data_IF_443769486315
#
_entry.id   IF_443769486315
#
_cell.length_a   1.000
_cell.length_b   1.000
_cell.length_c   1.000
_cell.angle_alpha   90.00
_cell.angle_beta   90.00
_cell.angle_gamma   90.00
#
_symmetry.space_group_name_H-M   'P 1'
#
loop_
_entity.id
_entity.type
_entity.pdbx_description
1 polymer ?
#
# COMPACT_ATOMS: atom_id res chain seq x y z
N UNK A 1 -3.57 -2.94 -7.87
CA UNK A 1 -2.82 -3.29 -8.64
C UNK A 1 -1.32 -3.50 -8.39
N UNK A 2 -1.36 -3.94 -9.40
CA UNK A 2 0.41 -4.82 -9.09
C UNK A 2 1.41 -4.26 -10.53
N UNK A 3 1.02 -3.44 -11.45
CA UNK A 3 1.31 -2.97 -12.89
C UNK A 3 2.65 -2.74 -12.88
N UNK A 4 3.35 -1.77 -11.60
CA UNK A 4 5.04 -0.99 -12.12
C UNK A 4 5.45 -2.11 -11.26
N UNK A 5 4.79 -2.92 -10.49
CA UNK A 5 5.75 -4.05 -10.23
C UNK A 5 5.81 -5.34 -10.79
N UNK A 6 4.91 -5.61 -11.92
CA UNK A 6 5.00 -6.92 -12.08
C UNK A 6 4.36 -7.37 -13.49
N UNK A 7 4.09 -6.03 -14.44
CA UNK A 7 3.89 -5.81 -15.66
C UNK A 7 5.01 -6.04 -16.56
N UNK A 8 4.90 -7.05 -17.39
CA UNK A 8 6.10 -7.46 -18.19
C UNK A 8 7.30 -6.28 -18.63
N UNK A 9 6.70 -5.16 -19.21
CA UNK A 9 7.15 -4.14 -19.80
C UNK A 9 8.00 -3.90 -18.46
N UNK A 10 7.31 -3.48 -17.14
CA UNK A 10 7.63 -2.42 -16.02
C UNK A 10 8.53 -3.30 -14.72
N UNK A 11 8.37 -4.68 -14.69
CA UNK A 11 9.06 -5.73 -13.78
C UNK A 11 10.58 -5.25 -15.16
N UNK A 12 10.76 -5.69 -16.27
CA UNK A 12 11.71 -5.65 -16.61
C UNK A 12 12.82 -4.70 -16.15
N UNK A 13 12.29 -3.47 -16.13
CA UNK A 13 12.97 -2.09 -15.26
C UNK A 13 13.46 -2.06 -14.35
N UNK A 14 13.31 -3.53 -12.99
CA UNK A 14 13.53 -3.31 -12.09
C UNK A 14 14.77 -4.21 -12.18
N UNK A 15 15.54 -3.28 -11.52
CA UNK A 15 17.32 -4.54 -11.61
C UNK A 15 18.30 -4.31 -9.92
N UNK A 16 17.64 -3.46 -9.21
CA UNK A 16 18.19 -2.87 -8.01
C UNK A 16 17.00 -2.55 -6.76
N UNK A 17 17.44 -2.03 -5.63
CA UNK A 17 16.80 -1.44 -4.55
C UNK A 17 15.89 -0.29 -5.30
N UNK A 18 16.47 0.26 -5.67
CA UNK A 18 15.87 2.12 -6.01
C UNK A 18 14.80 1.86 -7.20
N UNK A 19 14.98 0.66 -7.89
CA UNK A 19 13.49 0.24 -9.35
C UNK A 19 12.59 0.31 -8.23
N UNK A 20 12.78 -0.75 -7.86
CA UNK A 20 11.69 -1.56 -6.58
C UNK A 20 10.99 -0.82 -5.62
N UNK A 21 11.63 -0.14 -5.24
CA UNK A 21 10.73 1.16 -4.76
C UNK A 21 10.52 1.91 -4.78
N UNK A 22 10.45 2.45 -6.17
CA UNK A 22 9.99 3.44 -7.35
C UNK A 22 8.68 2.68 -7.96
N UNK A 23 8.60 1.05 -8.04
CA UNK A 23 7.52 0.36 -8.77
C UNK A 23 6.73 0.36 -7.66
N UNK A 24 6.88 0.06 -6.36
CA UNK A 24 6.01 0.48 -4.58
C UNK A 24 5.38 1.22 -4.86
N UNK A 25 5.97 2.54 -5.06
CA UNK A 25 5.38 4.18 -4.70
C UNK A 25 3.89 4.11 -5.66
N UNK A 26 4.97 4.13 -7.34
CA UNK A 26 3.70 4.16 -8.31
C UNK A 26 2.46 3.20 -8.52
N UNK A 27 2.88 1.84 -8.10
CA UNK A 27 1.63 0.90 -7.50
C UNK A 27 0.38 1.27 -6.97
N UNK A 28 1.10 2.04 -5.48
CA UNK A 28 0.47 2.46 -4.72
C UNK A 28 -0.71 3.69 -4.53
N UNK A 29 0.33 4.48 -5.33
CA UNK A 29 -0.24 5.79 -6.31
C UNK A 29 -1.35 5.38 -7.24
N UNK A 30 -1.00 4.83 -7.92
CA UNK A 30 -2.21 4.20 -8.85
C UNK A 30 -3.17 3.60 -8.80
N UNK A 31 -2.99 2.36 -7.52
CA UNK A 31 -4.25 1.89 -6.72
C UNK A 31 -5.24 3.04 -6.10
N UNK A 32 -4.65 3.99 -5.56
CA UNK A 32 -5.47 4.56 -4.19
C UNK A 32 -6.16 5.80 -5.65
N UNK A 33 -5.09 5.96 -6.74
CA UNK A 33 -6.12 6.99 -7.98
C UNK A 33 -6.96 6.62 -8.14
N UNK A 34 -7.28 4.87 -8.64
CA UNK A 34 -8.45 4.81 -9.22
C UNK A 34 -9.25 3.60 -8.24
N UNK A 35 -9.01 3.69 -7.05
CA UNK A 35 -10.03 3.24 -5.57
C UNK A 35 -10.68 4.79 -5.31
N UNK A 36 -9.87 5.50 -5.54
CA UNK A 36 -11.02 6.96 -5.09
C UNK A 36 -12.10 6.98 -6.18
N UNK A 37 -10.95 6.96 -7.54
CA UNK A 37 -12.69 7.18 -8.80
C UNK A 37 -13.53 6.06 -8.53
N UNK A 38 -13.36 4.82 -8.68
CA UNK A 38 -14.89 4.19 -7.77
C UNK A 38 -15.15 4.73 -6.56
N UNK A 39 -14.55 5.04 -5.70
CA UNK A 39 -15.12 5.51 -4.43
C UNK A 39 -16.02 6.71 -4.20
N UNK A 40 -15.97 7.56 -5.45
CA UNK A 40 -16.07 8.44 -5.79
C UNK A 40 -17.48 8.35 -6.45
N UNK A 41 -17.47 7.67 -7.83
CA UNK A 41 -19.18 6.83 -8.71
C UNK A 41 -19.66 6.09 -7.72
N UNK A 42 -19.50 5.39 -6.43
CA UNK A 42 -19.95 4.82 -5.93
C UNK A 42 -20.85 5.47 -4.78
N UNK A 43 -20.25 6.12 -4.23
CA UNK A 43 -20.91 7.72 -3.50
C UNK A 43 -21.52 8.80 -3.98
N UNK A 44 -22.09 8.86 -4.99
CA UNK A 44 -21.73 10.16 -6.09
C UNK A 44 -22.91 10.29 -4.89
N UNK A 45 -24.14 10.41 -4.41
CA UNK A 45 -25.30 10.97 -3.38
C UNK A 45 -24.43 11.64 -2.05
N UNK A 46 -23.30 11.15 -2.00
CA UNK A 46 -22.57 11.49 -0.68
C UNK A 46 -22.26 13.41 -0.61
N UNK A 47 -22.19 13.63 -1.76
CA UNK A 47 -21.88 15.40 -2.57
C UNK A 47 -20.23 15.73 -1.69
N UNK A 48 -20.13 16.18 -2.44
CA UNK A 48 -18.45 17.33 -1.79
C UNK A 48 -17.22 16.82 -1.23
N UNK A 49 -17.44 14.76 -2.08
CA UNK A 49 -16.30 14.32 -1.61
C UNK A 49 -14.94 14.98 -2.17
N UNK A 50 -14.54 15.49 -3.40
CA UNK A 50 -13.46 15.99 -3.83
C UNK A 50 -13.41 17.15 -2.90
N UNK A 51 -13.79 18.05 -2.45
CA UNK A 51 -13.54 19.46 -1.74
C UNK A 51 -13.10 18.99 0.02
N UNK A 52 -13.96 17.83 0.46
CA UNK A 52 -13.90 17.61 1.56
C UNK A 52 -12.19 16.92 1.79
N UNK A 53 -11.84 16.54 0.38
CA UNK A 53 -10.72 15.55 0.41
C UNK A 53 -9.50 16.88 -0.11
N UNK A 54 -9.90 18.07 -0.63
CA UNK A 54 -8.54 18.83 -0.83
C UNK A 54 -8.78 19.91 0.75
N UNK A 55 -9.71 19.47 1.86
CA UNK A 55 -9.46 20.36 3.41
C UNK A 55 -8.88 19.05 3.93
N UNK A 56 -8.31 17.69 3.32
CA UNK A 56 -7.42 16.87 3.86
C UNK A 56 -8.21 15.88 4.66
N UNK A 57 -9.44 15.45 4.47
CA UNK A 57 -10.37 14.77 4.90
C UNK A 57 -10.61 14.07 4.32
N UNK A 58 -9.93 12.45 4.52
CA UNK A 58 -10.18 11.38 4.05
C UNK A 58 -11.63 10.40 4.64
N UNK A 59 -12.61 10.12 3.79
CA UNK A 59 -13.47 9.54 4.12
C UNK A 59 -12.78 8.12 4.83
N UNK A 60 -13.59 7.99 6.39
CA UNK A 60 -13.22 6.70 7.17
C UNK A 60 -13.14 5.26 6.69
N UNK A 61 -14.68 5.42 5.92
CA UNK A 61 -14.82 4.10 4.75
C UNK A 61 -13.18 4.16 3.82
N UNK A 62 -13.10 4.77 3.17
CA UNK A 62 -11.89 4.92 1.98
C UNK A 62 -10.16 5.04 2.57
N UNK A 63 -10.36 5.62 3.78
CA UNK A 63 -9.46 5.70 4.51
C UNK A 63 -8.59 3.97 5.41
N UNK A 64 -10.19 3.32 5.25
CA UNK A 64 -9.94 2.27 6.01
C UNK A 64 -9.67 0.97 4.41
N UNK A 65 -9.82 1.21 3.72
CA UNK A 65 -9.81 0.34 2.15
C UNK A 65 -7.99 0.71 1.96
N UNK A 66 -7.80 2.05 2.02
CA UNK A 66 -6.43 2.26 1.95
C UNK A 66 -5.31 1.80 2.73
N UNK A 67 -5.84 1.31 4.01
CA UNK A 67 -5.00 0.42 5.34
C UNK A 67 -4.51 -1.06 4.28
N UNK A 68 -6.19 -1.20 3.81
CA UNK A 68 -5.74 -2.73 3.61
C UNK A 68 -5.04 -2.92 2.38
N UNK A 69 -5.04 -2.28 1.48
CA UNK A 69 -4.19 -2.04 0.41
C UNK A 69 -2.28 -2.15 0.54
N UNK A 70 -2.24 -0.81 1.61
CA UNK A 70 -0.64 -0.97 2.23
C UNK A 70 -0.27 -1.99 2.74
N UNK A 71 -1.50 -2.74 3.67
CA UNK A 71 -0.74 -4.41 4.20
C UNK A 71 -1.06 -5.01 2.96
N UNK A 72 -1.12 -5.56 1.97
CA UNK A 72 -1.05 -6.42 0.89
C UNK A 72 -0.32 -5.83 0.33
N UNK A 73 0.39 -4.75 -0.13
CA UNK A 73 1.28 -5.01 -0.76
C UNK A 73 2.69 -4.96 0.46
N UNK A 74 2.83 -4.78 1.79
CA UNK A 74 3.35 -5.74 2.89
C UNK A 74 3.83 -6.84 3.06
N UNK A 75 2.19 -7.67 2.37
CA UNK A 75 1.94 -9.11 2.73
C UNK A 75 2.91 -9.42 1.09
N UNK A 76 2.51 -9.15 0.18
CA UNK A 76 3.11 -9.45 -0.91
C UNK A 76 4.74 -9.22 -0.94
N UNK A 77 5.46 -8.37 -0.07
CA UNK A 77 6.67 -8.31 -0.06
C UNK A 77 7.21 -9.58 0.15
N UNK A 78 6.71 -9.82 1.69
CA UNK A 78 7.03 -10.61 2.15
C UNK A 78 6.76 -12.17 2.18
N UNK A 79 5.70 -12.35 0.63
CA UNK A 79 5.73 -13.58 0.76
C UNK A 79 4.28 -14.07 1.75
N UNK A 80 3.52 -13.82 2.39
CA UNK A 80 3.04 -13.41 3.41
C UNK A 80 1.50 -13.43 3.09
N UNK A 81 0.89 -12.65 1.65
CA UNK A 81 -0.39 -12.82 0.94
C UNK A 81 -0.71 -14.38 0.76
N UNK A 82 -1.88 -14.11 1.26
CA UNK A 82 -2.56 -15.07 0.88
C UNK A 82 -3.61 -15.70 -0.67
N UNK A 83 -2.37 -15.01 -1.74
CA UNK A 83 -3.03 -15.25 -2.91
C UNK A 83 -2.66 -16.24 -4.16
N UNK A 84 -3.25 -16.79 -4.69
CA UNK A 84 -2.50 -17.42 -5.58
C UNK A 84 -0.73 -16.97 -6.32
N UNK A 85 -0.11 -17.73 -6.36
CA UNK A 85 1.20 -17.55 -6.95
C UNK A 85 1.22 -17.40 -8.35
N UNK A 86 0.28 -16.83 -9.02
CA UNK A 86 -0.08 -16.60 -10.40
C UNK A 86 0.46 -15.45 -11.13
N UNK A 87 0.67 -15.27 -12.37
CA UNK A 87 0.46 -13.59 -13.01
C UNK A 87 1.01 -12.69 -12.21
N UNK A 88 0.38 -11.57 -12.13
CA UNK A 88 1.11 -10.48 -11.63
C UNK A 88 1.57 -10.83 -9.92
N UNK A 89 1.04 -11.77 -9.33
CA UNK A 89 1.81 -12.22 -7.75
C UNK A 89 2.82 -12.95 -7.89
N UNK A 90 2.91 -13.94 -8.87
CA UNK A 90 3.99 -14.29 -9.17
C UNK A 90 5.39 -14.01 -9.89
N UNK A 91 5.15 -12.94 -10.42
CA UNK A 91 5.60 -11.89 -11.11
C UNK A 91 6.64 -10.78 -10.40
N UNK A 92 5.60 -10.11 -9.04
CA UNK A 92 6.11 -9.65 -7.86
C UNK A 92 6.70 -10.50 -7.37
N UNK A 93 6.45 -11.92 -7.05
CA UNK A 93 7.34 -12.49 -5.84
C UNK A 93 8.59 -12.93 -6.76
N UNK A 94 9.09 -13.36 -7.99
CA UNK A 94 9.87 -13.63 -8.43
C UNK A 94 10.97 -12.23 -9.12
N UNK A 95 10.70 -11.25 -8.77
CA UNK A 95 11.40 -9.70 -8.87
C UNK A 95 11.60 -9.46 -7.70
N UNK A 96 10.87 -9.29 -6.89
CA UNK A 96 11.38 -9.15 -5.32
C UNK A 96 12.66 -10.39 -4.44
N UNK A 97 12.53 -11.65 -5.12
CA UNK A 97 13.38 -12.87 -4.88
C UNK A 97 14.51 -12.55 -5.93
N UNK A 98 14.69 -11.83 -6.87
CA UNK A 98 15.78 -11.35 -7.33
C UNK A 98 16.45 -10.41 -7.24
N UNK A 99 16.06 -9.16 -6.15
CA UNK A 99 16.48 -8.42 -6.09
C UNK A 99 17.05 -8.57 -4.01
N UNK A 100 16.35 -9.38 -3.83
CA UNK A 100 16.58 -9.93 -2.61
C UNK A 100 17.09 -11.69 -2.80
N UNK A 101 17.83 -12.33 -2.99
CA UNK A 101 18.56 -13.71 -3.37
C UNK A 101 18.49 -13.82 -2.35
N UNK A 102 17.99 -15.26 -1.69
CA UNK A 102 17.50 -16.49 -1.05
C UNK A 102 19.00 -17.05 -1.05
N UNK A 103 20.16 -16.38 0.62
CA UNK A 103 21.60 -17.28 0.56
C UNK A 103 21.60 -17.95 1.48
N UNK A 104 21.94 -19.22 0.59
CA UNK A 104 21.90 -20.80 1.80
C UNK A 104 20.25 -21.07 2.48
N UNK A 105 19.38 -21.05 1.23
CA UNK A 105 18.52 -21.90 1.58
C UNK A 105 17.75 -20.33 3.08
N UNK A 106 18.14 -19.84 3.72
CA UNK A 106 17.27 -18.42 4.62
C UNK A 106 16.82 -17.29 3.50
N UNK A 107 15.90 -17.11 3.59
CA UNK A 107 14.94 -15.87 3.30
C UNK A 107 15.83 -14.95 3.98
N UNK A 108 16.75 -13.69 3.48
CA UNK A 108 17.40 -12.75 3.78
C UNK A 108 16.21 -12.04 4.91
N UNK A 109 15.43 -12.22 5.48
CA UNK A 109 14.43 -11.85 6.49
C UNK A 109 14.96 -10.41 7.10
N UNK A 110 15.92 -10.51 7.12
CA UNK A 110 16.56 -8.71 8.40
C UNK A 110 16.39 -8.08 7.01
N UNK A 111 17.22 -8.41 5.93
CA UNK A 111 17.45 -7.70 4.84
C UNK A 111 16.23 -7.24 3.87
N UNK A 112 15.22 -7.59 3.94
CA UNK A 112 14.25 -7.60 3.59
C UNK A 112 13.19 -6.93 4.60
N UNK A 113 13.12 -6.84 6.29
CA UNK A 113 12.83 -5.82 7.07
C UNK A 113 13.25 -4.76 6.93
N UNK A 114 14.53 -4.60 7.29
CA UNK A 114 15.44 -3.13 7.21
C UNK A 114 14.56 -2.69 6.19
N UNK A 115 14.99 -3.09 4.29
CA UNK A 115 14.53 -2.31 3.69
C UNK A 115 13.44 -1.68 3.68
N UNK A 116 11.94 -2.59 3.64
CA UNK A 116 11.20 -2.27 3.97
C UNK A 116 10.72 -1.32 4.88
N UNK A 117 11.33 -1.24 6.12
CA UNK A 117 11.56 -0.23 7.32
C UNK A 117 11.97 1.02 6.45
N UNK A 118 12.74 1.37 5.78
CA UNK A 118 13.16 2.34 4.77
C UNK A 118 11.75 2.80 4.03
N UNK A 119 11.16 2.18 3.01
CA UNK A 119 10.32 2.83 2.04
C UNK A 119 8.87 2.89 2.60
N UNK A 120 8.75 2.12 3.82
CA UNK A 120 7.10 1.94 4.30
C UNK A 120 6.12 2.98 4.36
N UNK A 121 7.00 4.07 4.67
CA UNK A 121 6.98 6.21 4.43
C UNK A 121 6.42 6.18 3.17
N UNK A 122 7.00 5.97 2.71
CA UNK A 122 7.00 6.48 0.70
C UNK A 122 5.94 5.72 0.38
N UNK A 123 5.84 4.54 0.25
CA UNK A 123 4.98 3.76 0.05
C UNK A 123 3.36 4.22 0.27
N UNK A 124 3.16 4.63 1.41
CA UNK A 124 2.06 5.28 2.34
C UNK A 124 1.72 6.64 1.40
N UNK A 125 3.41 7.92 1.72
CA UNK A 125 2.97 9.03 0.82
C UNK A 125 2.54 9.02 -0.28
N UNK A 126 3.51 8.30 -1.45
CA UNK A 126 2.91 7.51 -2.52
C UNK A 126 1.48 7.12 -2.80
N UNK A 127 0.78 6.61 -2.23
CA UNK A 127 -0.51 6.80 -1.48
C UNK A 127 -1.50 7.82 -1.82
N UNK A 128 -1.07 9.01 -0.62
CA UNK A 128 -1.28 10.17 -0.38
C UNK A 128 -1.22 10.88 -1.68
N UNK A 129 -0.01 11.04 -2.20
CA UNK A 129 0.03 11.82 -3.66
C UNK A 129 -0.90 11.30 -4.60
N UNK A 130 -1.47 9.64 -4.68
CA UNK A 130 -2.31 9.37 -5.72
C UNK A 130 -3.81 9.91 -6.13
N UNK A 131 -3.60 9.86 -4.23
CA UNK A 131 -4.95 10.71 -3.98
C UNK A 131 -5.18 11.89 -3.93
N UNK A 132 -4.38 12.74 -3.69
CA UNK A 132 -4.61 14.46 -4.07
C UNK A 132 -4.50 14.36 -6.15
N UNK A 133 -3.70 13.90 -6.88
CA UNK A 133 -3.94 13.74 -7.78
C UNK A 133 -5.29 13.62 -8.54
N UNK A 134 -6.20 12.23 -7.91
CA UNK A 134 -7.54 11.75 -7.59
C UNK A 134 -8.23 12.93 -7.56
N UNK A 135 -7.74 13.49 -7.20
CA UNK A 135 -8.91 14.81 -6.17
C UNK A 135 -9.10 16.02 -7.27
N UNK A 136 -8.13 16.20 -8.33
CA UNK A 136 -8.16 17.35 -9.20
C UNK A 136 -7.47 18.43 -8.97
N UNK A 137 -6.77 18.53 -7.57
CA UNK A 137 -5.70 19.25 -6.97
C UNK A 137 -4.81 19.08 -6.23
N UNK A 138 -3.46 19.13 -7.72
CA UNK A 138 -1.64 18.85 -7.33
C UNK A 138 -1.25 19.27 -6.14
N UNK A 139 -1.94 20.53 -6.33
CA UNK A 139 -1.33 21.74 -5.00
C UNK A 139 -1.47 21.36 -3.89
N UNK A 140 -2.49 20.46 -3.19
CA UNK A 140 -3.29 20.07 -2.00
C UNK A 140 -2.15 18.71 -1.37
N UNK A 141 -0.99 18.33 -1.94
CA UNK A 141 0.16 17.03 -1.27
C UNK A 141 -0.18 17.22 -0.38
N UNK A 142 0.18 18.32 0.24
CA UNK A 142 1.05 18.52 1.87
C UNK A 142 0.61 18.67 2.87
N UNK A 143 -1.21 19.25 2.25
CA UNK A 143 -2.36 19.22 3.43
C UNK A 143 -2.41 17.56 3.74
N UNK A 144 -2.83 16.99 2.71
CA UNK A 144 -3.33 15.49 2.57
C UNK A 144 -2.08 14.95 3.20
N UNK A 145 -0.86 15.04 3.34
CA UNK A 145 0.23 14.68 3.58
C UNK A 145 -0.07 14.80 5.02
N UNK A 146 0.00 16.07 5.66
CA UNK A 146 0.25 16.39 6.82
C UNK A 146 -0.92 16.02 7.82
N UNK A 147 -1.79 15.59 7.63
CA UNK A 147 -3.16 15.56 7.84
C UNK A 147 -3.03 13.68 8.16
N UNK A 148 -2.52 13.07 7.44
CA UNK A 148 -2.81 11.71 7.33
C UNK A 148 -1.16 10.96 6.76
N UNK A 149 -0.08 11.67 7.87
CA UNK A 149 0.85 10.67 8.19
C UNK A 149 0.76 9.37 8.45
N UNK A 150 2.17 8.67 8.19
CA UNK A 150 2.52 7.34 8.58
C UNK A 150 2.05 6.76 9.99
N UNK A 151 2.51 7.67 10.59
CA UNK A 151 2.29 7.53 12.17
C UNK A 151 0.94 7.42 12.45
N UNK A 152 -0.24 8.31 12.03
CA UNK A 152 -1.66 7.40 12.56
C UNK A 152 -2.09 6.18 11.85
N UNK A 153 -0.93 5.53 11.11
CA UNK A 153 -1.35 4.04 11.11
C UNK A 153 -0.72 2.94 11.94
N UNK A 154 -1.66 3.19 13.27
CA UNK A 154 -1.84 2.32 14.05
C UNK A 154 -1.73 0.63 13.96
N UNK A 155 -0.73 0.00 13.13
CA UNK A 155 -0.60 -1.70 13.39
C UNK A 155 -1.26 -2.45 14.93
N UNK A 156 -1.86 -1.82 15.03
CA UNK A 156 -2.47 -2.95 16.72
C UNK A 156 -2.50 -3.91 16.78
N UNK A 157 -1.38 -5.03 16.67
CA UNK A 157 -1.97 -6.56 16.62
C UNK A 157 -0.19 -7.31 17.35
N UNK A 158 -0.33 -7.11 18.78
CA UNK A 158 0.57 -7.75 19.86
C UNK A 158 -0.43 -9.21 19.64
N UNK A 159 -0.53 -10.05 18.99
CA UNK A 159 -1.16 -11.45 18.88
C UNK A 159 -0.64 -12.31 17.96
N UNK A 160 0.47 -13.24 18.13
CA UNK A 160 1.09 -13.78 17.07
C UNK A 160 -0.64 -15.26 16.98
N UNK A 161 -1.22 -15.30 15.87
CA UNK A 161 -1.84 -16.39 15.76
C UNK A 161 -1.40 -17.65 15.53
N UNK A 162 -1.68 -18.56 17.12
CA UNK A 162 -1.39 -19.54 16.54
C UNK A 162 -2.48 -20.17 15.94
N UNK A 163 -1.71 -21.62 15.13
CA UNK A 163 -2.84 -21.90 13.34
C UNK A 163 -3.96 -22.73 14.09
N UNK A 164 -5.26 -21.67 13.97
CA UNK A 164 -6.41 -22.70 14.46
C UNK A 164 -7.09 -21.97 14.49
N UNK A 165 -7.34 -20.86 14.43
CA UNK A 165 -9.00 -19.90 14.73
C UNK A 165 -8.56 -18.34 13.68
N UNK A 166 -9.01 -18.56 12.32
CA UNK A 166 -9.73 -17.72 11.61
C UNK A 166 -10.99 -17.19 11.67
N UNK A 167 -11.02 -16.07 13.13
CA UNK A 167 -11.96 -15.48 13.36
C UNK A 167 -11.11 -13.97 13.32
N UNK A 168 -11.82 -13.04 12.37
CA UNK A 168 -12.27 -12.03 11.91
C UNK A 168 -11.77 -11.01 13.07
N UNK A 169 -10.62 -11.05 13.40
CA UNK A 169 -9.80 -9.50 13.87
C UNK A 169 -10.29 -8.45 13.22
N UNK A 170 -11.31 -7.93 13.00
CA UNK A 170 -11.02 -6.57 12.44
C UNK A 170 -9.86 -5.52 12.78
N UNK A 171 -9.23 -5.11 12.51
CA UNK A 171 -8.23 -4.07 13.16
C UNK A 171 -8.55 -3.01 14.20
N UNK A 172 -8.77 -2.73 15.04
CA UNK A 172 -9.26 -2.19 16.35
C UNK A 172 -8.74 -0.54 16.21
N UNK A 173 -9.16 0.31 15.24
CA UNK A 173 -8.97 1.69 15.21
C UNK A 173 -9.36 2.15 16.70
N UNK A 174 -8.31 2.44 17.44
CA UNK A 174 -8.33 3.62 18.62
C UNK A 174 -7.82 5.08 17.35
N UNK A 175 -9.16 5.32 17.27
CA UNK A 175 -9.03 7.08 16.92
C UNK A 175 -9.13 7.51 18.65
N UNK A 176 -7.62 8.01 19.05
CA UNK A 176 -8.16 8.61 20.39
C UNK A 176 -9.28 10.72 20.16
N UNK A 177 -10.08 10.21 21.16
CA UNK A 177 -10.79 11.20 21.18
C UNK A 177 -10.19 12.68 21.30
#
# INVERSE_FOLDING_TARGET
CLFYLADTNEKNKIHKQDHLRDAFIKTAAAETFLAWQYYKKKNSSRGNLDEKLKQGEIPSEFFRSMFYTYGDYRDIFFDTDISKKENYVLNAKEIIDKIFPNIDGKTPDEGRKAWWDEIKKDVWDGMLCGLSHASGNISNVETIKNNNTYSTIKFSGSNSPSPGNLRTTTPVFKMDD
#
